data_IF_886455026170
#
_entry.id   IF_886455026170
#
_cell.length_a   1.000
_cell.length_b   1.000
_cell.length_c   1.000
_cell.angle_alpha   90.00
_cell.angle_beta   90.00
_cell.angle_gamma   90.00
#
_symmetry.space_group_name_H-M   'P 1'
#
loop_
_entity.id
_entity.type
_entity.pdbx_description
1 polymer ?
#
# COMPACT_ATOMS: atom_id res chain seq x y z
N UNK A 1 -0.68 -20.25 -20.79
CA UNK A 1 0.60 -19.95 -20.83
C UNK A 1 1.26 -18.78 -21.75
N UNK A 2 1.48 -17.87 -21.49
CA UNK A 2 2.11 -16.85 -22.12
C UNK A 2 2.90 -15.97 -21.54
N UNK A 3 4.34 -16.79 -22.01
CA UNK A 3 5.55 -15.87 -21.64
C UNK A 3 5.87 -15.28 -22.55
N UNK A 4 5.42 -13.83 -21.02
CA UNK A 4 5.54 -12.69 -21.15
C UNK A 4 7.46 -12.32 -21.81
N UNK A 5 7.49 -11.69 -22.91
CA UNK A 5 8.70 -11.23 -23.27
C UNK A 5 9.87 -11.02 -22.32
N UNK A 6 11.37 -11.46 -22.88
CA UNK A 6 11.93 -11.35 -21.57
C UNK A 6 12.25 -9.95 -21.46
N UNK A 7 12.41 -9.20 -20.07
CA UNK A 7 12.82 -7.67 -20.44
C UNK A 7 14.90 -8.08 -20.65
N UNK A 8 14.92 -7.11 -21.59
CA UNK A 8 16.45 -6.80 -21.69
C UNK A 8 17.44 -7.13 -20.84
N UNK A 9 17.97 -7.63 -20.76
CA UNK A 9 19.55 -7.36 -19.30
C UNK A 9 20.11 -6.12 -20.13
N UNK A 10 20.47 -5.52 -19.21
CA UNK A 10 21.65 -4.16 -19.23
C UNK A 10 20.90 -3.02 -20.06
N UNK A 11 19.68 -2.68 -19.89
CA UNK A 11 18.69 -1.57 -20.24
C UNK A 11 18.59 -0.45 -19.18
N UNK A 12 18.88 0.54 -19.41
CA UNK A 12 18.84 1.81 -18.40
C UNK A 12 17.23 2.04 -17.86
N UNK A 13 17.14 1.76 -16.21
CA UNK A 13 16.43 1.48 -15.35
C UNK A 13 15.17 2.95 -16.30
N UNK A 14 15.93 4.18 -16.63
CA UNK A 14 14.81 4.66 -16.96
C UNK A 14 13.62 4.24 -18.08
N UNK A 15 15.02 4.27 -19.15
CA UNK A 15 14.12 3.32 -20.44
C UNK A 15 13.06 2.42 -20.07
N UNK A 16 13.75 1.20 -19.09
CA UNK A 16 12.63 0.51 -18.78
C UNK A 16 11.09 0.79 -18.21
N UNK A 17 11.44 2.26 -17.50
CA UNK A 17 10.30 2.87 -16.56
C UNK A 17 9.04 3.37 -17.80
N UNK A 18 9.88 3.76 -18.89
CA UNK A 18 9.13 4.41 -19.88
C UNK A 18 8.49 3.01 -20.94
N UNK A 19 8.60 2.16 -20.99
CA UNK A 19 8.56 0.55 -21.47
C UNK A 19 7.12 0.08 -20.54
N UNK A 20 7.58 0.41 -19.15
CA UNK A 20 6.46 0.02 -18.29
C UNK A 20 5.05 0.40 -18.42
N UNK A 21 5.54 2.36 -18.82
CA UNK A 21 4.21 3.04 -18.90
C UNK A 21 3.87 3.19 -20.31
N UNK A 22 4.28 2.45 -21.47
CA UNK A 22 3.76 1.98 -22.59
C UNK A 22 3.42 0.84 -22.42
N UNK A 23 3.21 0.16 -22.13
CA UNK A 23 2.46 -1.40 -21.74
C UNK A 23 1.37 -1.30 -20.97
N UNK A 24 1.68 -0.04 -19.83
CA UNK A 24 0.31 -0.11 -19.62
C UNK A 24 -0.84 0.71 -20.06
N UNK A 25 -0.20 1.68 -20.99
CA UNK A 25 -0.97 2.41 -21.50
C UNK A 25 -1.80 1.39 -22.61
N UNK A 26 -1.15 0.23 -23.76
CA UNK A 26 -1.74 -0.85 -24.16
C UNK A 26 -2.34 -2.24 -23.11
N UNK A 27 -2.73 -2.01 -22.22
CA UNK A 27 -3.11 -2.56 -21.41
C UNK A 27 -2.06 -4.12 -21.08
N UNK A 28 -1.36 -4.26 -21.58
CA UNK A 28 -0.47 -5.07 -21.13
C UNK A 28 0.02 -5.48 -19.69
N UNK A 29 -0.33 -5.46 -19.02
CA UNK A 29 -0.42 -5.40 -17.53
C UNK A 29 0.97 -5.93 -16.92
N UNK A 30 0.80 -7.35 -17.82
CA UNK A 30 1.89 -8.65 -17.19
C UNK A 30 3.01 -7.82 -17.87
N UNK A 31 3.13 -7.10 -19.02
CA UNK A 31 4.68 -6.48 -19.47
C UNK A 31 4.65 -5.58 -18.65
N UNK A 32 3.74 -4.64 -18.64
CA UNK A 32 4.21 -3.42 -17.61
C UNK A 32 4.87 -4.09 -16.42
N UNK A 33 4.19 -4.77 -15.81
CA UNK A 33 4.78 -5.17 -14.22
C UNK A 33 5.79 -5.77 -14.46
N UNK A 34 6.35 -6.49 -15.80
CA UNK A 34 7.66 -7.21 -15.53
C UNK A 34 8.91 -5.87 -16.00
N UNK A 35 8.73 -4.96 -16.76
CA UNK A 35 9.36 -3.47 -17.07
C UNK A 35 9.64 -2.85 -15.91
N UNK A 36 8.58 -2.45 -14.82
CA UNK A 36 8.44 -2.06 -13.61
C UNK A 36 9.35 -2.76 -12.72
N UNK A 37 9.26 -3.91 -12.65
CA UNK A 37 10.17 -4.64 -11.66
C UNK A 37 11.65 -4.86 -11.75
N UNK A 38 12.27 -4.40 -13.59
CA UNK A 38 13.09 -4.65 -13.85
C UNK A 38 13.58 -3.49 -13.51
N UNK A 39 13.66 -1.92 -14.05
CA UNK A 39 13.22 -0.46 -13.59
C UNK A 39 13.87 -0.91 -11.92
N UNK A 40 13.10 -1.29 -11.25
CA UNK A 40 13.22 -1.15 -9.70
C UNK A 40 13.99 -1.87 -9.10
N UNK A 41 15.01 -3.23 -10.00
CA UNK A 41 16.12 -3.70 -10.09
C UNK A 41 17.13 -2.86 -9.94
N UNK A 42 17.40 -2.10 -11.50
CA UNK A 42 18.19 -1.69 -11.96
C UNK A 42 18.44 -0.23 -11.24
N UNK A 43 17.93 0.66 -10.29
CA UNK A 43 18.08 1.68 -9.77
C UNK A 43 17.51 1.65 -8.35
N UNK A 44 18.43 2.06 -7.48
CA UNK A 44 18.19 2.58 -5.94
C UNK A 44 17.64 3.79 -5.87
N UNK A 45 17.59 4.83 -6.47
CA UNK A 45 17.29 6.19 -6.56
C UNK A 45 15.69 6.30 -6.45
N UNK A 46 15.60 7.68 -7.38
CA UNK A 46 14.12 8.12 -7.55
C UNK A 46 13.67 7.23 -8.84
N UNK A 47 14.27 6.85 -9.90
CA UNK A 47 13.59 5.99 -10.96
C UNK A 47 12.85 4.39 -10.48
N UNK A 48 13.86 4.22 -9.11
CA UNK A 48 13.60 2.66 -8.70
C UNK A 48 12.57 2.52 -7.83
N UNK A 49 12.19 3.72 -7.27
CA UNK A 49 10.91 4.59 -6.39
C UNK A 49 9.85 4.78 -7.14
N UNK A 50 9.35 5.42 -8.66
CA UNK A 50 8.45 5.26 -9.00
C UNK A 50 8.45 4.19 -9.80
N UNK A 51 9.47 3.07 -9.84
CA UNK A 51 9.57 1.85 -10.40
C UNK A 51 8.86 0.65 -9.81
N UNK A 52 8.66 1.05 -8.64
CA UNK A 52 8.07 0.19 -7.22
C UNK A 52 6.68 0.59 -6.91
N UNK A 53 6.69 2.40 -6.95
CA UNK A 53 5.41 2.91 -6.93
C UNK A 53 4.07 2.11 -8.07
N UNK A 54 4.86 2.25 -9.23
CA UNK A 54 4.10 1.39 -10.60
C UNK A 54 3.68 0.39 -10.02
N UNK A 55 4.73 -0.82 -10.21
CA UNK A 55 4.48 -2.02 -9.54
C UNK A 55 3.51 -2.32 -8.49
N UNK A 56 3.51 -1.29 -7.79
CA UNK A 56 2.46 -1.14 -6.47
C UNK A 56 0.93 -1.25 -6.88
N UNK A 57 0.95 -0.55 -7.72
CA UNK A 57 -0.49 0.39 -9.00
C UNK A 57 -0.99 -0.97 -9.40
N UNK A 58 -0.02 -1.73 -10.32
CA UNK A 58 -0.01 -2.83 -11.02
C UNK A 58 -0.66 -4.14 -10.19
N UNK A 59 0.40 -4.22 -9.22
CA UNK A 59 -0.06 -5.41 -8.32
C UNK A 59 -1.50 -4.89 -7.50
N UNK A 60 -2.43 -4.16 -7.12
CA UNK A 60 -3.51 -3.64 -6.91
C UNK A 60 -4.66 -3.92 -7.74
N UNK A 61 -4.29 -3.59 -9.01
CA UNK A 61 -5.07 -4.14 -9.95
C UNK A 61 -5.08 -5.07 -10.44
N UNK A 62 -4.64 -6.59 -10.09
CA UNK A 62 -4.49 -7.48 -10.07
C UNK A 62 -5.10 -8.55 -8.92
N UNK A 63 -5.37 -7.70 -8.00
CA UNK A 63 -5.73 -8.17 -7.17
C UNK A 63 -5.25 -8.69 -6.09
N UNK A 64 -3.82 -8.18 -5.63
CA UNK A 64 -2.70 -8.71 -4.72
C UNK A 64 -2.52 -7.33 -3.94
N UNK A 65 -3.34 -6.90 -2.82
CA UNK A 65 -3.00 -5.91 -2.24
C UNK A 65 -1.59 -6.32 -1.38
N UNK A 66 -0.85 -7.33 -1.16
CA UNK A 66 0.24 -7.78 0.11
C UNK A 66 1.18 -7.19 -0.79
N UNK A 67 1.44 -7.91 -1.98
CA UNK A 67 2.32 -7.66 -2.90
C UNK A 67 2.36 -6.04 -3.26
N UNK A 68 1.43 -5.45 -3.65
CA UNK A 68 1.26 -4.31 -3.56
C UNK A 68 1.62 -3.30 -2.52
N UNK A 69 1.40 -3.55 -1.32
CA UNK A 69 2.43 -2.87 0.09
C UNK A 69 3.87 -3.55 0.13
N UNK A 70 3.86 -4.77 -0.31
CA UNK A 70 5.29 -4.80 -0.25
C UNK A 70 6.31 -4.09 -1.02
N UNK A 71 6.06 -3.49 -1.96
CA UNK A 71 6.52 -2.49 -3.28
C UNK A 71 6.77 -1.33 -2.80
N UNK A 72 5.34 -1.08 -1.49
CA UNK A 72 5.36 0.84 -1.45
C UNK A 72 6.38 0.62 -0.62
N UNK A 73 6.89 -0.55 0.70
CA UNK A 73 7.81 -0.67 1.80
C UNK A 73 9.44 -0.91 1.16
N UNK A 74 9.22 -1.07 0.46
CA UNK A 74 10.18 -1.28 -0.55
C UNK A 74 10.55 0.34 -0.74
N UNK A 75 10.40 0.88 -1.53
CA UNK A 75 10.03 2.48 -2.34
C UNK A 75 10.52 3.06 -0.63
N UNK A 76 9.81 3.10 0.19
CA UNK A 76 10.50 4.15 1.55
C UNK A 76 11.60 3.49 1.34
N UNK A 77 12.21 2.93 1.51
CA UNK A 77 13.66 2.44 1.81
C UNK A 77 14.44 3.90 0.83
N UNK A 78 14.24 3.95 0.09
CA UNK A 78 15.04 5.14 -0.57
C UNK A 78 14.41 6.35 -0.53
N UNK A 79 13.05 6.45 -1.05
CA UNK A 79 12.36 7.61 -1.31
C UNK A 79 12.59 8.74 0.62
N UNK A 80 12.04 10.55 -0.23
CA UNK A 80 12.27 11.19 1.14
C UNK A 80 11.45 12.03 0.67
N UNK A 81 11.25 13.29 2.27
CA UNK A 81 10.45 14.13 1.86
C UNK A 81 9.42 14.11 1.35
N UNK A 82 8.45 14.84 0.13
CA UNK A 82 6.87 14.43 -0.40
C UNK A 82 6.96 13.12 -1.06
N UNK A 83 8.01 12.76 -1.61
CA UNK A 83 7.59 11.51 -2.40
C UNK A 83 7.87 10.47 -1.27
N UNK A 84 7.82 10.39 0.14
CA UNK A 84 7.88 9.36 1.35
C UNK A 84 6.51 9.87 1.40
N UNK A 85 6.11 11.00 1.81
CA UNK A 85 4.67 11.60 2.26
C UNK A 85 3.57 10.60 1.23
N UNK A 86 3.77 10.60 0.08
CA UNK A 86 2.70 10.02 -0.66
C UNK A 86 2.83 8.69 -0.73
N UNK A 87 3.93 8.17 -0.77
CA UNK A 87 4.03 6.46 -0.36
C UNK A 87 3.37 6.22 0.68
N UNK A 88 3.50 6.87 1.83
CA UNK A 88 2.33 6.41 3.48
C UNK A 88 1.20 6.49 2.92
N UNK A 89 0.74 7.96 2.17
CA UNK A 89 -0.60 8.54 1.65
C UNK A 89 -1.29 6.74 1.01
N UNK A 90 -1.01 6.00 0.17
CA UNK A 90 -1.17 5.61 -0.66
C UNK A 90 -1.21 3.84 0.20
N UNK A 91 -0.15 3.62 1.17
CA UNK A 91 -0.26 2.86 1.87
C UNK A 91 -0.68 2.82 3.39
N UNK A 92 -1.46 3.29 3.62
CA UNK A 92 -3.04 4.39 4.46
C UNK A 92 -3.96 3.91 3.64
N UNK A 93 -4.19 4.11 2.62
CA UNK A 93 -5.44 3.85 1.81
C UNK A 93 -5.67 2.49 1.39
N UNK A 94 -4.20 1.82 0.87
CA UNK A 94 -4.30 0.30 0.99
C UNK A 94 -4.29 -0.55 1.94
N UNK A 95 -3.72 -0.18 3.83
CA UNK A 95 -4.64 -1.26 4.53
C UNK A 95 -5.58 -0.62 5.49
N UNK A 96 -6.62 0.33 4.74
CA UNK A 96 -7.45 0.78 4.92
C UNK A 96 -8.59 0.01 4.24
N UNK A 97 -8.47 -0.16 3.17
CA UNK A 97 -9.63 -0.51 2.25
C UNK A 97 -9.54 -2.14 1.80
N UNK A 98 -8.15 -1.88 1.47
CA UNK A 98 -7.92 -3.54 0.80
C UNK A 98 -7.28 -4.56 1.98
N UNK A 99 -6.16 -4.18 3.00
CA UNK A 99 -5.86 -5.03 3.81
C UNK A 99 -6.41 -5.18 5.30
N UNK A 100 -7.40 -4.08 5.25
CA UNK A 100 -8.13 -4.02 6.55
C UNK A 100 -7.39 -3.99 8.34
N UNK A 101 -6.53 -3.83 7.64
CA UNK A 101 -5.11 -3.28 8.53
C UNK A 101 -5.60 -2.03 9.45
N UNK A 102 -6.10 -1.41 10.50
CA UNK A 102 -6.65 -0.44 10.83
C UNK A 102 -5.21 0.52 11.59
N UNK A 103 -4.79 -0.32 12.78
CA UNK A 103 -3.24 0.00 13.22
C UNK A 103 -2.53 0.64 11.88
N UNK A 104 -2.24 -0.48 11.16
CA UNK A 104 -0.97 0.30 10.18
C UNK A 104 -1.06 1.10 9.00
N UNK A 105 -2.23 1.14 8.96
CA UNK A 105 -3.10 2.25 8.23
C UNK A 105 -2.96 3.83 8.92
N UNK A 106 -3.27 3.93 10.27
CA UNK A 106 -3.31 4.63 11.47
C UNK A 106 -2.05 5.21 11.36
N UNK A 107 -0.82 4.09 11.34
CA UNK A 107 0.22 3.97 11.13
C UNK A 107 0.90 4.79 10.45
N UNK A 108 0.83 4.89 8.83
CA UNK A 108 1.10 5.60 8.02
C UNK A 108 0.85 6.79 7.75
N UNK A 109 -1.13 6.64 8.07
CA UNK A 109 -1.67 8.20 7.79
C UNK A 109 -0.50 9.27 8.65
N UNK A 110 -0.08 9.35 9.77
CA UNK A 110 0.69 10.09 10.35
C UNK A 110 1.91 10.19 9.77
N UNK A 111 2.30 9.59 8.44
CA UNK A 111 3.34 9.90 7.97
C UNK A 111 2.90 10.47 7.04
N UNK A 112 2.10 10.97 6.53
CA UNK A 112 1.75 11.38 4.82
C UNK A 112 1.44 12.74 4.81
N UNK A 113 1.57 13.49 6.59
CA UNK A 113 1.01 15.21 6.54
C UNK A 113 1.53 15.49 5.20
N UNK A 114 2.93 15.66 4.45
CA UNK A 114 3.16 16.26 3.69
C UNK A 114 2.44 16.06 2.17
N UNK A 115 1.76 14.98 2.05
CA UNK A 115 1.09 14.58 1.04
C UNK A 115 -0.57 15.25 0.64
N UNK A 116 -0.77 15.79 1.80
CA UNK A 116 -2.22 16.52 1.98
C UNK A 116 -2.22 17.62 2.32
N UNK A 117 -3.89 18.42 2.20
CA UNK A 117 -3.88 20.02 2.87
C UNK A 117 -4.08 19.15 4.16
N UNK A 118 -3.42 20.39 4.96
CA UNK A 118 -3.25 20.00 6.48
C UNK A 118 -4.58 19.94 7.47
N UNK A 119 -5.88 20.40 6.50
CA UNK A 119 -6.87 19.76 7.20
C UNK A 119 -7.48 18.33 6.97
N UNK A 120 -7.25 17.92 5.49
CA UNK A 120 -7.66 16.51 5.11
C UNK A 120 -6.66 15.36 6.14
N UNK A 121 -5.51 16.17 6.19
CA UNK A 121 -4.64 15.04 7.37
C UNK A 121 -4.99 14.71 8.53
N UNK A 122 -5.82 15.81 8.66
CA UNK A 122 -6.25 15.91 10.27
C UNK A 122 -7.37 15.49 9.79
N UNK A 123 -8.40 15.61 9.68
CA UNK A 123 -9.37 15.07 9.29
C UNK A 123 -9.36 13.20 8.98
N UNK A 124 -8.44 12.89 8.51
CA UNK A 124 -8.14 11.58 8.04
C UNK A 124 -7.26 10.26 9.42
N UNK A 125 -6.61 11.04 9.83
CA UNK A 125 -6.23 10.12 11.14
C UNK A 125 -7.20 10.65 12.61
N UNK A 126 -8.16 11.92 12.52
CA UNK A 126 -8.76 11.66 13.85
C UNK A 126 -10.33 10.38 13.29
N UNK A 127 -10.48 10.21 11.96
CA UNK A 127 -11.32 9.33 12.07
C UNK A 127 -10.70 7.62 11.76
N UNK A 128 -9.81 7.71 11.56
CA UNK A 128 -8.93 6.17 11.58
C UNK A 128 -8.84 6.05 13.35
N UNK A 129 -8.43 6.99 13.97
CA UNK A 129 -8.29 6.72 15.27
C UNK A 129 -9.72 6.50 16.19
N UNK A 130 -10.57 6.89 15.22
CA UNK A 130 -12.07 6.95 15.82
C UNK A 130 -12.46 5.51 15.86
N UNK A 131 -12.38 5.31 14.33
CA UNK A 131 -12.39 3.70 13.86
C UNK A 131 -11.88 3.10 14.98
N UNK A 132 -10.76 3.09 14.99
CA UNK A 132 -9.92 1.90 15.86
C UNK A 132 -10.49 1.95 17.44
N UNK A 133 -10.37 3.35 18.12
CA UNK A 133 -11.03 3.20 19.06
C UNK A 133 -12.49 2.66 19.20
N UNK A 134 -13.17 2.60 18.58
CA UNK A 134 -15.04 1.78 18.03
C UNK A 134 -14.59 0.45 18.30
N UNK A 135 -13.48 0.05 16.98
CA UNK A 135 -13.43 -1.62 17.25
C UNK A 135 -12.65 -2.08 18.18
N UNK A 136 -11.64 -1.63 19.18
CA UNK A 136 -11.72 -2.02 20.82
C UNK A 136 -12.14 -1.91 21.37
N UNK A 137 -13.39 -1.39 21.41
CA UNK A 137 -14.31 -0.92 22.07
C UNK A 137 -15.39 -2.23 22.17
N UNK A 138 -15.92 -2.68 21.15
CA UNK A 138 -16.77 -3.64 20.58
C UNK A 138 -16.01 -4.74 21.01
N UNK A 139 -14.95 -5.16 20.87
CA UNK A 139 -13.75 -6.51 21.05
C UNK A 139 -14.18 -6.23 23.15
N UNK A 140 -14.09 -5.87 23.76
CA UNK A 140 -14.05 -5.45 24.91
C UNK A 140 -15.37 -6.09 25.86
N UNK A 141 -16.66 -5.78 24.98
CA UNK A 141 -17.82 -5.95 25.04
C UNK A 141 -18.81 -7.39 24.69
N UNK A 142 -17.81 -7.57 24.02
CA UNK A 142 -17.98 -9.26 22.80
C UNK A 142 -17.58 -10.41 24.54
N UNK A 143 -15.98 -9.71 24.89
CA UNK A 143 -15.56 -10.59 25.63
C UNK A 143 -16.34 -10.86 27.22
N UNK A 144 -17.50 -9.86 27.47
CA UNK A 144 -17.87 -9.57 28.52
C UNK A 144 -19.31 -10.15 28.63
N UNK A 145 -19.22 -11.57 28.25
CA UNK A 145 -20.32 -12.51 27.86
C UNK A 145 -21.40 -12.35 28.98
N UNK A 146 -22.60 -12.71 28.77
CA UNK A 146 -23.58 -12.81 30.26
C UNK A 146 -22.92 -13.33 31.26
N UNK A 147 -23.46 -12.92 32.39
CA UNK A 147 -23.55 -13.58 33.62
C UNK A 147 -23.88 -14.86 33.79
N UNK A 148 -23.04 -15.92 33.66
CA UNK A 148 -24.10 -17.32 33.86
C UNK A 148 -24.61 -16.89 35.19
N UNK A 149 -26.19 -17.37 34.66
CA UNK A 149 -26.92 -17.38 35.87
C UNK A 149 -26.64 -19.14 36.66
N UNK A 150 -26.28 -18.39 37.60
CA UNK A 150 -25.76 -19.95 38.73
C UNK A 150 -27.61 -20.70 38.62
N UNK A 151 -27.49 -21.94 38.57
CA UNK A 151 -28.64 -22.96 39.28
C UNK A 151 -29.12 -22.59 40.09
N UNK A 152 -30.33 -22.35 40.77
CA UNK A 152 -31.16 -21.98 41.96
C UNK A 152 -31.36 -23.27 42.54
N UNK A 153 -30.82 -23.21 43.78
CA UNK A 153 -30.59 -24.26 45.05
C UNK A 153 -32.09 -24.52 45.34
N UNK A 154 -32.46 -26.01 45.21
CA UNK A 154 -33.84 -26.40 45.62
C UNK A 154 -33.24 -27.40 47.27
#
# INVERSE_FOLDING_TARGET
GGAGAPVPAGEDPRDLLGFAGVALRARDYARAQAFARAAAAGDSGTVGVEALALASRLSRKAGDPITAAGHLHQALQSARGFQAATLHLELTKLYEHALKDLPRALHHARLSAAAELPEDHRRRVARLEGRLARSAGAYSLDLAGPPQRGPAAS
#
